data_IF_249382295881
#
_entry.id   IF_249382295881
#
_cell.length_a   1.000
_cell.length_b   1.000
_cell.length_c   1.000
_cell.angle_alpha   90.00
_cell.angle_beta   90.00
_cell.angle_gamma   90.00
#
_symmetry.space_group_name_H-M   'P 1'
#
loop_
_entity.id
_entity.type
_entity.pdbx_description
1 polymer ?
#
# COMPACT_ATOMS: atom_id res chain seq x y z
N UNK A 1 30.58 -1.19 -7.62
CA UNK A 1 30.11 0.53 -7.16
C UNK A 1 28.55 0.37 -7.23
N UNK A 2 27.84 0.66 -6.26
CA UNK A 2 26.10 1.21 -6.61
C UNK A 2 26.30 2.40 -7.30
N UNK A 3 24.80 2.49 -8.06
CA UNK A 3 24.72 3.47 -8.67
C UNK A 3 23.99 4.73 -8.04
N UNK A 4 24.07 5.71 -8.71
CA UNK A 4 23.90 6.65 -7.28
C UNK A 4 22.75 6.83 -7.57
N UNK A 5 21.49 6.43 -7.57
CA UNK A 5 20.26 6.01 -7.07
C UNK A 5 20.31 5.56 -5.71
N UNK A 6 21.23 4.65 -5.12
CA UNK A 6 21.33 3.54 -3.94
C UNK A 6 22.17 5.11 -2.94
N UNK A 7 21.47 4.89 -1.90
CA UNK A 7 21.91 6.29 -0.94
C UNK A 7 22.07 4.83 0.60
N UNK A 8 23.66 4.49 0.44
CA UNK A 8 23.46 3.25 1.58
C UNK A 8 23.89 4.12 3.16
N UNK A 9 22.93 3.98 4.20
CA UNK A 9 23.30 4.55 5.51
C UNK A 9 23.59 3.40 6.36
N UNK A 10 23.16 2.23 6.08
CA UNK A 10 23.88 1.31 7.02
C UNK A 10 24.51 0.28 6.02
N UNK A 11 25.52 -0.77 6.22
CA UNK A 11 26.06 -1.50 5.32
C UNK A 11 25.52 -2.43 5.15
N UNK A 12 23.83 -3.15 6.15
CA UNK A 12 23.38 -4.03 5.77
C UNK A 12 21.90 -3.60 4.42
N UNK A 13 22.04 -2.61 3.69
CA UNK A 13 21.44 -2.29 3.09
C UNK A 13 22.32 -2.29 1.59
N UNK A 14 23.84 -2.11 1.45
CA UNK A 14 24.30 -2.70 0.58
C UNK A 14 24.48 -4.41 -0.16
N UNK A 15 23.83 -5.15 0.82
CA UNK A 15 23.64 -6.53 0.66
C UNK A 15 22.30 -6.75 0.09
N UNK A 16 21.60 -5.42 0.16
CA UNK A 16 19.91 -5.61 0.05
C UNK A 16 19.89 -4.93 -2.22
N UNK A 17 20.65 -4.36 -2.08
CA UNK A 17 21.27 -3.89 -3.90
C UNK A 17 21.85 -4.57 -4.59
N UNK A 18 21.77 -4.29 -5.45
CA UNK A 18 22.75 -4.54 -6.63
C UNK A 18 23.67 -3.75 -7.38
N UNK A 19 25.00 -3.82 -7.53
CA UNK A 19 25.71 -2.44 -7.99
C UNK A 19 25.76 -2.34 -9.26
N UNK A 20 24.82 -3.07 -10.37
CA UNK A 20 25.23 -2.97 -12.04
C UNK A 20 23.39 -2.63 -12.06
N UNK A 21 22.29 -2.55 -11.38
CA UNK A 21 21.25 -1.74 -11.55
C UNK A 21 20.71 -0.79 -11.62
N UNK A 22 19.97 0.10 -12.17
CA UNK A 22 19.39 1.65 -11.87
C UNK A 22 17.97 1.41 -11.81
N UNK A 23 17.22 2.43 -11.08
CA UNK A 23 15.55 2.73 -11.65
C UNK A 23 15.47 3.32 -12.84
N UNK A 24 14.19 2.49 -13.08
CA UNK A 24 13.52 2.61 -14.54
C UNK A 24 12.60 3.02 -14.42
N UNK A 25 12.11 4.22 -15.61
CA UNK A 25 10.90 5.03 -15.61
C UNK A 25 9.74 3.94 -16.71
N UNK A 26 9.39 3.40 -15.80
CA UNK A 26 8.62 2.12 -16.99
C UNK A 26 7.45 3.23 -17.64
N UNK A 27 6.91 4.14 -16.80
CA UNK A 27 5.53 5.07 -17.50
C UNK A 27 5.40 6.58 -16.72
N UNK A 28 4.90 7.10 -17.88
CA UNK A 28 4.29 8.79 -17.09
C UNK A 28 2.60 9.42 -17.76
N UNK A 29 2.22 9.68 -16.90
CA UNK A 29 1.14 10.07 -17.04
C UNK A 29 0.09 10.38 -16.31
N UNK A 30 0.31 9.67 -15.26
CA UNK A 30 -0.63 9.95 -13.58
C UNK A 30 -0.76 11.71 -13.30
N UNK A 31 -1.96 11.36 -12.75
CA UNK A 31 -1.76 12.48 -11.56
C UNK A 31 -1.69 12.24 -10.33
N UNK A 32 -2.11 11.22 -9.96
CA UNK A 32 -1.28 10.65 -8.63
C UNK A 32 -1.89 9.25 -8.74
N UNK A 33 -0.54 8.25 -8.46
CA UNK A 33 -0.18 7.28 -9.26
C UNK A 33 -0.33 6.51 -7.82
N UNK A 34 -1.05 5.29 -7.49
CA UNK A 34 -0.94 4.69 -6.24
C UNK A 34 -1.82 3.44 -5.96
N UNK A 35 -1.54 2.43 -4.63
CA UNK A 35 -1.76 1.00 -4.76
C UNK A 35 -1.90 -0.11 -5.81
N UNK A 36 -0.33 -0.26 -6.12
CA UNK A 36 0.60 -1.02 -6.98
C UNK A 36 0.24 -2.85 -6.41
N UNK A 37 -0.52 -3.61 -6.94
CA UNK A 37 -0.70 -4.84 -6.80
C UNK A 37 -0.08 -5.77 -7.77
N UNK A 38 1.02 -6.57 -7.36
CA UNK A 38 1.08 -7.34 -8.87
C UNK A 38 0.46 -8.71 -9.28
N UNK A 39 0.56 -9.30 -9.94
CA UNK A 39 -0.20 -10.47 -10.65
C UNK A 39 1.09 -11.50 -11.02
N UNK A 40 1.31 -12.51 -10.66
CA UNK A 40 2.56 -13.32 -10.68
C UNK A 40 2.27 -13.97 -12.00
N UNK A 41 0.87 -14.69 -11.94
CA UNK A 41 0.55 -15.98 -12.96
C UNK A 41 0.13 -14.86 -14.54
N UNK A 42 -0.38 -13.96 -14.28
CA UNK A 42 -0.57 -13.24 -15.59
C UNK A 42 0.77 -12.19 -16.12
N UNK A 43 1.37 -11.70 -15.27
CA UNK A 43 3.09 -10.94 -15.10
C UNK A 43 2.49 -9.47 -15.62
N UNK A 44 1.50 -9.63 -14.42
CA UNK A 44 1.42 -8.06 -14.69
C UNK A 44 1.24 -6.95 -13.51
N UNK A 45 1.13 -5.64 -13.39
CA UNK A 45 1.11 -4.56 -12.35
C UNK A 45 -0.21 -3.68 -12.66
N UNK A 46 -1.18 -4.16 -11.54
CA UNK A 46 -2.41 -2.99 -11.34
C UNK A 46 -1.71 -1.95 -10.59
N UNK A 47 -2.53 -0.44 -10.83
CA UNK A 47 -2.11 0.34 -9.89
C UNK A 47 -2.96 1.60 -10.12
N UNK A 48 -3.03 2.61 -9.29
CA UNK A 48 -4.46 3.95 -9.37
C UNK A 48 -3.96 4.99 -10.20
N UNK A 49 -4.55 5.70 -11.29
CA UNK A 49 -4.57 7.20 -11.43
C UNK A 49 -5.53 8.03 -10.62
N UNK A 50 -5.92 7.93 -9.44
CA UNK A 50 -6.30 8.13 -8.45
C UNK A 50 -7.43 9.33 -8.95
N UNK A 51 -7.09 10.97 -9.19
CA UNK A 51 -7.57 12.10 -9.65
C UNK A 51 -8.08 11.66 -10.99
N UNK A 52 -7.72 11.36 -12.14
CA UNK A 52 -8.15 10.60 -13.11
C UNK A 52 -9.11 9.59 -13.65
N UNK A 53 -9.47 8.66 -12.33
CA UNK A 53 -10.42 7.84 -11.94
C UNK A 53 -10.42 6.49 -12.60
N UNK A 54 -9.03 6.10 -13.00
CA UNK A 54 -8.71 4.73 -13.80
C UNK A 54 -7.73 4.24 -12.93
N UNK A 55 -7.61 2.83 -13.24
CA UNK A 55 -6.70 2.06 -13.20
C UNK A 55 -5.98 1.46 -14.44
N UNK A 56 -4.43 1.46 -14.41
CA UNK A 56 -3.98 1.27 -15.12
C UNK A 56 -3.10 -0.40 -14.84
N UNK A 57 -2.92 -0.87 -16.38
CA UNK A 57 -2.22 -2.32 -16.12
C UNK A 57 -0.80 -1.88 -16.57
N UNK A 58 0.21 -2.26 -16.68
CA UNK A 58 1.72 -2.62 -16.55
C UNK A 58 1.82 -3.96 -17.04
N UNK A 59 2.04 -4.54 -18.10
CA UNK A 59 2.40 -5.66 -18.71
C UNK A 59 4.09 -6.24 -18.65
N UNK A 60 3.98 -7.20 -17.94
CA UNK A 60 6.08 -6.86 -17.35
C UNK A 60 6.39 -7.95 -19.19
N UNK A 61 5.96 -8.45 -19.52
CA UNK A 61 6.51 -9.76 -20.36
C UNK A 61 6.50 -8.65 -21.63
N UNK A 62 5.62 -7.39 -22.31
CA UNK A 62 6.23 -6.73 -23.60
C UNK A 62 6.23 -5.07 -23.17
N UNK A 63 6.16 -4.40 -21.60
CA UNK A 63 6.21 -3.47 -21.33
C UNK A 63 5.20 -2.74 -21.44
N UNK A 64 4.15 -3.03 -22.26
CA UNK A 64 2.51 -2.19 -22.82
C UNK A 64 2.12 -1.60 -21.85
N UNK A 65 1.06 -0.56 -21.70
CA UNK A 65 0.96 0.25 -20.62
C UNK A 65 -0.91 0.12 -21.03
N UNK A 66 -2.21 -0.29 -20.49
CA UNK A 66 -2.94 0.11 -21.09
C UNK A 66 -3.98 0.78 -19.51
N UNK A 67 -5.45 1.44 -20.06
CA UNK A 67 -6.33 1.40 -18.98
C UNK A 67 -6.74 -0.25 -19.03
N UNK A 68 -7.40 -0.28 -17.39
CA UNK A 68 -7.72 -1.79 -16.99
C UNK A 68 -9.17 -1.47 -16.52
N UNK A 69 -9.22 -0.14 -15.60
CA UNK A 69 -11.03 0.26 -15.79
C UNK A 69 -11.00 1.65 -15.52
N UNK A 70 -12.25 2.24 -16.23
CA UNK A 70 -12.28 3.94 -16.27
C UNK A 70 -13.89 3.37 -16.61
N UNK A 71 -14.24 4.40 -15.82
CA UNK A 71 -14.13 4.83 -14.35
C UNK A 71 -14.54 3.87 -13.21
N UNK A 72 -12.95 3.63 -12.17
CA UNK A 72 -12.55 3.03 -11.45
C UNK A 72 -12.78 3.54 -10.23
N UNK A 73 -13.86 4.63 -9.75
CA UNK A 73 -14.47 4.86 -8.36
C UNK A 73 -13.24 5.83 -7.67
N UNK A 74 -12.26 6.27 -8.32
CA UNK A 74 -10.99 6.80 -7.94
C UNK A 74 -10.77 5.50 -6.42
N UNK A 75 -10.18 4.11 -7.25
CA UNK A 75 -9.75 3.00 -6.74
C UNK A 75 -8.18 3.87 -5.87
N UNK A 76 -7.92 3.53 -4.75
CA UNK A 76 -6.59 3.93 -4.21
C UNK A 76 -5.90 2.76 -4.07
N UNK A 77 -5.53 1.92 -2.85
CA UNK A 77 -4.66 0.92 -2.66
C UNK A 77 -5.82 -0.30 -3.26
N UNK A 78 -4.90 -1.28 -3.74
CA UNK A 78 -5.01 -2.55 -4.39
C UNK A 78 -4.11 -3.90 -3.37
N UNK A 79 -4.86 -4.94 -3.20
CA UNK A 79 -4.17 -6.67 -2.48
C UNK A 79 -4.69 -7.32 -3.64
N UNK A 80 -4.04 -8.50 -4.05
CA UNK A 80 -4.16 -9.85 -4.32
C UNK A 80 -5.12 -10.75 -3.59
N UNK A 81 -6.09 -11.41 -3.60
CA UNK A 81 -6.71 -12.29 -2.58
C UNK A 81 -5.82 -14.01 -3.26
N UNK A 82 -6.15 -14.71 -2.18
CA UNK A 82 -5.45 -16.15 -2.63
C UNK A 82 -6.09 -16.76 -3.67
N UNK A 83 -7.26 -16.60 -4.31
CA UNK A 83 -7.29 -16.62 -5.67
C UNK A 83 -7.29 -16.02 -6.61
N UNK A 84 -5.88 -15.14 -6.40
CA UNK A 84 -5.91 -14.35 -7.63
C UNK A 84 -6.84 -13.18 -7.82
N UNK A 85 -7.86 -13.00 -7.23
CA UNK A 85 -8.53 -11.70 -7.78
C UNK A 85 -8.03 -10.40 -6.78
N UNK A 86 -8.52 -9.19 -7.71
CA UNK A 86 -8.15 -8.10 -7.08
C UNK A 86 -9.25 -7.59 -6.38
N UNK A 87 -8.21 -7.28 -5.02
CA UNK A 87 -9.23 -6.63 -3.92
C UNK A 87 -8.82 -5.28 -4.12
N UNK A 88 -9.91 -3.72 -4.26
CA UNK A 88 -9.70 -2.28 -4.23
C UNK A 88 -9.80 -1.78 -3.26
N UNK A 89 -9.91 -1.08 -2.70
CA UNK A 89 -9.81 0.27 -1.74
C UNK A 89 -10.75 1.31 -2.35
N UNK A 90 -12.24 2.11 -2.73
CA UNK A 90 -12.20 2.68 -3.47
C UNK A 90 -12.73 4.36 -2.43
N UNK A 91 -12.10 5.57 -3.43
CA UNK A 91 -12.80 6.45 -2.91
C UNK A 91 -13.90 7.13 -2.43
N UNK A 92 -14.36 7.21 -3.82
CA UNK A 92 -15.78 7.45 -4.26
C UNK A 92 -16.95 6.61 -3.96
N UNK A 93 -16.24 5.17 -4.39
CA UNK A 93 -17.31 3.94 -3.67
C UNK A 93 -17.55 3.98 -2.49
N UNK A 94 -16.33 4.61 -1.46
CA UNK A 94 -16.80 4.71 0.23
C UNK A 94 -16.55 2.86 0.22
N UNK A 95 -15.85 1.97 -0.17
CA UNK A 95 -15.94 0.66 -0.06
C UNK A 95 -14.63 -0.42 0.05
N UNK A 96 -14.58 -1.14 0.37
CA UNK A 96 -13.74 -2.26 -0.59
C UNK A 96 -14.52 -3.42 -1.40
N UNK A 97 -14.03 -3.15 -2.61
CA UNK A 97 -14.39 -4.42 -3.70
C UNK A 97 -13.33 -5.24 -3.99
N UNK A 98 -14.28 -6.20 -4.61
CA UNK A 98 -13.49 -7.18 -5.39
C UNK A 98 -14.14 -7.38 -7.06
N UNK A 99 -12.65 -7.40 -7.64
CA UNK A 99 -13.18 -7.98 -8.99
C UNK A 99 -13.05 -9.62 -9.50
N UNK A 100 -14.20 -9.71 -9.84
CA UNK A 100 -14.30 -11.37 -9.54
C UNK A 100 -13.83 -11.81 -10.93
N UNK A 101 -13.63 -12.84 -11.18
CA UNK A 101 -12.72 -13.89 -12.25
C UNK A 101 -13.58 -14.00 -13.84
N UNK A 102 -15.14 -13.56 -13.67
CA UNK A 102 -15.28 -13.19 -14.69
C UNK A 102 -15.64 -11.85 -14.88
N UNK A 103 -14.75 -10.82 -14.37
CA UNK A 103 -14.73 -9.30 -14.18
C UNK A 103 -16.07 -8.97 -13.58
N UNK A 104 -16.53 -9.15 -13.10
CA UNK A 104 -17.92 -8.32 -12.17
C UNK A 104 -17.08 -7.84 -10.94
N UNK A 105 -17.64 -6.63 -10.54
CA UNK A 105 -17.08 -5.96 -9.47
C UNK A 105 -18.22 -6.42 -8.16
N UNK A 106 -17.67 -6.54 -6.99
CA UNK A 106 -18.65 -7.52 -6.26
C UNK A 106 -17.93 -6.18 -4.99
N UNK A 107 -19.05 -5.46 -4.03
CA UNK A 107 -18.68 -4.58 -2.89
C UNK A 107 -18.72 -5.56 -1.57
N UNK A 108 -17.41 -5.74 -1.13
CA UNK A 108 -17.28 -6.66 0.56
C UNK A 108 -17.99 -6.11 1.59
N UNK A 109 -17.36 -4.39 1.50
CA UNK A 109 -17.49 -3.54 2.57
C UNK A 109 -17.87 -2.47 2.11
N UNK A 110 -18.72 -1.73 2.81
CA UNK A 110 -19.39 -0.01 2.65
C UNK A 110 -19.89 0.90 3.52
N UNK A 111 -20.04 0.04 4.43
CA UNK A 111 -20.88 0.32 5.98
C UNK A 111 -19.95 -0.10 7.00
N UNK A 112 -19.91 0.66 8.22
CA UNK A 112 -19.83 0.08 9.51
C UNK A 112 -20.92 0.70 10.42
N UNK A 113 -21.61 -0.80 11.22
CA UNK A 113 -22.54 -0.30 12.22
C UNK A 113 -23.88 0.61 11.74
N UNK A 114 -24.25 0.35 10.39
CA UNK A 114 -24.81 1.44 9.70
C UNK A 114 -24.82 2.47 8.66
N UNK A 115 -23.65 2.97 9.12
CA UNK A 115 -22.98 4.32 8.31
C UNK A 115 -22.14 3.89 7.78
N UNK A 116 -21.64 5.18 6.71
CA UNK A 116 -20.93 4.60 5.47
C UNK A 116 -19.61 4.71 6.10
N UNK A 117 -18.47 3.81 5.25
CA UNK A 117 -17.35 4.42 5.48
C UNK A 117 -16.75 5.60 5.00
N UNK A 118 -15.65 5.30 5.62
CA UNK A 118 -15.00 7.14 5.45
C UNK A 118 -14.38 7.04 3.39
N UNK A 119 -13.13 6.66 3.49
CA UNK A 119 -12.62 6.29 2.01
C UNK A 119 -12.01 4.98 2.02
N UNK A 120 -12.03 3.85 2.63
CA UNK A 120 -10.88 2.76 2.27
C UNK A 120 -10.05 3.33 1.65
N UNK A 121 -8.48 3.07 2.18
CA UNK A 121 -7.17 4.03 1.60
C UNK A 121 -6.25 2.43 1.07
N UNK A 122 -5.80 2.25 2.36
CA UNK A 122 -4.56 0.49 1.24
C UNK A 122 -5.51 -0.52 2.24
N UNK A 123 -4.78 -1.65 1.45
CA UNK A 123 -5.45 -3.07 1.56
C UNK A 123 -4.54 -4.20 1.77
N UNK A 124 -4.59 -4.99 2.72
CA UNK A 124 -3.92 -6.21 2.87
C UNK A 124 -4.50 -7.64 2.71
N UNK A 125 -4.36 -8.20 2.13
CA UNK A 125 -4.97 -9.92 2.48
C UNK A 125 -4.48 -11.23 3.10
N UNK A 126 -4.64 -11.31 4.33
CA UNK A 126 -3.94 -12.22 5.50
C UNK A 126 -3.78 -13.44 5.10
N UNK A 127 -2.93 -14.64 5.52
CA UNK A 127 -3.37 -15.83 5.11
C UNK A 127 -4.65 -16.49 4.91
N UNK A 128 -5.09 -16.21 5.91
CA UNK A 128 -6.63 -16.79 6.45
C UNK A 128 -7.91 -16.32 5.49
N UNK A 129 -7.00 -15.20 4.40
CA UNK A 129 -8.41 -14.72 3.58
C UNK A 129 -8.68 -13.67 4.06
N UNK A 130 -8.70 -13.00 5.54
CA UNK A 130 -9.44 -11.80 6.00
C UNK A 130 -8.87 -10.70 4.98
N UNK A 131 -9.66 -10.01 5.22
CA UNK A 131 -9.12 -8.33 4.61
C UNK A 131 -9.12 -7.46 5.43
N UNK A 132 -7.60 -6.87 5.42
CA UNK A 132 -7.51 -5.68 6.32
C UNK A 132 -7.18 -4.54 5.80
N UNK A 133 -8.08 -3.60 6.01
CA UNK A 133 -7.78 -2.40 5.14
C UNK A 133 -8.06 -1.03 6.07
N UNK A 134 -7.16 0.68 5.89
CA UNK A 134 -7.18 1.79 6.31
C UNK A 134 -8.61 2.09 5.38
N UNK A 135 -9.33 3.36 6.70
CA UNK A 135 -10.13 4.17 6.17
C UNK A 135 -10.16 5.34 6.83
N UNK A 136 -9.18 6.23 6.34
CA UNK A 136 -8.85 7.52 6.24
C UNK A 136 -10.30 8.35 5.56
N UNK A 137 -10.00 9.81 5.84
CA UNK A 137 -11.05 10.34 5.15
C UNK A 137 -10.47 11.16 3.45
N UNK A 138 -9.38 10.87 3.07
CA UNK A 138 -9.25 11.33 1.97
C UNK A 138 -10.18 11.77 0.92
N UNK A 139 -10.47 10.36 0.31
CA UNK A 139 -11.69 10.40 -1.02
C UNK A 139 -12.96 11.02 -0.46
N UNK A 140 -13.20 11.87 0.68
CA UNK A 140 -13.82 12.55 1.07
C UNK A 140 -13.60 14.06 1.28
N UNK A 141 -12.35 14.21 1.62
CA UNK A 141 -12.20 15.60 1.73
C UNK A 141 -11.86 17.08 0.54
N UNK A 142 -12.15 16.33 -0.58
CA UNK A 142 -12.67 17.14 -1.51
C UNK A 142 -12.57 16.27 -2.77
N UNK A 143 -13.30 17.27 -3.96
CA UNK A 143 -13.81 16.24 -5.20
C UNK A 143 -12.28 15.84 -6.14
N UNK A 144 -10.83 15.89 -5.61
CA UNK A 144 -10.31 15.70 -6.14
C UNK A 144 -9.27 13.71 -5.90
N UNK A 145 -9.77 12.94 -5.22
CA UNK A 145 -9.67 12.03 -4.80
C UNK A 145 -10.88 11.19 -4.76
N UNK A 146 -12.23 11.44 -5.16
CA UNK A 146 -13.20 10.92 -4.88
C UNK A 146 -14.40 12.41 -4.85
N UNK A 147 -15.21 12.03 -3.90
CA UNK A 147 -16.32 12.97 -3.88
C UNK A 147 -16.63 13.64 -2.57
N UNK A 148 -16.30 15.00 -2.90
CA UNK A 148 -16.44 15.71 -1.49
C UNK A 148 -17.90 15.46 -0.44
N UNK A 149 -17.62 15.18 1.01
CA UNK A 149 -18.46 14.67 1.76
C UNK A 149 -18.15 14.51 3.17
N UNK A 150 -19.40 14.60 4.26
CA UNK A 150 -18.92 14.44 5.54
C UNK A 150 -18.81 13.06 6.10
N UNK A 151 -17.59 13.10 6.48
CA UNK A 151 -17.59 11.48 7.70
C UNK A 151 -18.79 11.35 8.38
N UNK A 152 -19.26 10.17 8.32
CA UNK A 152 -20.71 9.41 9.01
C UNK A 152 -19.89 8.95 10.14
N UNK A 153 -18.55 8.77 10.12
CA UNK A 153 -17.70 7.95 11.46
C UNK A 153 -17.33 9.32 12.49
N UNK A 154 -17.57 10.33 12.83
CA UNK A 154 -17.11 11.55 12.74
C UNK A 154 -15.50 11.55 12.45
N UNK A 155 -14.98 12.02 14.08
CA UNK A 155 -13.51 12.38 13.91
C UNK A 155 -12.48 11.20 13.57
N UNK A 156 -13.54 9.88 13.86
CA UNK A 156 -12.71 8.23 13.09
C UNK A 156 -12.19 8.74 12.12
N UNK A 157 -10.85 7.92 12.03
CA UNK A 157 -10.00 7.34 11.06
C UNK A 157 -9.92 5.57 11.26
N UNK A 158 -10.42 4.59 11.05
CA UNK A 158 -10.60 3.29 11.66
C UNK A 158 -9.56 2.21 10.69
N UNK A 159 -8.58 1.10 11.24
CA UNK A 159 -8.15 0.03 10.61
C UNK A 159 -9.27 -0.87 10.97
N UNK A 160 -9.76 -1.95 9.69
CA UNK A 160 -11.17 -2.65 10.05
C UNK A 160 -9.84 -3.59 9.84
N UNK A 161 -10.58 -5.26 10.09
CA UNK A 161 -10.88 -6.59 9.48
C UNK A 161 -12.74 -6.87 9.28
N UNK A 162 -12.11 -7.12 8.19
CA UNK A 162 -12.95 -8.16 7.34
C UNK A 162 -12.93 -9.29 6.53
N UNK A 163 -14.08 -10.41 7.54
CA UNK A 163 -13.92 -11.91 6.91
C UNK A 163 -14.86 -11.72 5.29
N UNK A 164 -14.33 -11.85 4.62
CA UNK A 164 -15.27 -12.17 3.14
C UNK A 164 -15.94 -13.07 2.92
N UNK A 165 -15.95 -14.00 4.04
CA UNK A 165 -17.00 -15.60 3.89
C UNK A 165 -18.34 -15.15 4.73
N UNK A 166 -17.78 -14.11 5.96
CA UNK A 166 -18.86 -14.06 6.89
C UNK A 166 -19.89 -12.89 6.75
N UNK A 167 -19.24 -11.71 5.94
CA UNK A 167 -19.12 -10.54 5.79
C UNK A 167 -18.91 -9.64 6.95
N UNK A 168 -18.37 -10.03 8.13
CA UNK A 168 -18.14 -9.32 9.77
C UNK A 168 -17.01 -8.64 9.20
N UNK A 169 -17.36 -7.23 9.71
CA UNK A 169 -16.69 -6.63 9.78
C UNK A 169 -16.19 -5.48 10.94
N UNK A 170 -14.64 -5.77 11.51
CA UNK A 170 -14.71 -5.03 12.62
C UNK A 170 -13.38 -4.08 12.71
N UNK A 171 -13.54 -3.43 13.50
CA UNK A 171 -12.63 -1.96 13.95
C UNK A 171 -11.56 -2.76 14.68
N UNK A 172 -10.46 -2.70 14.03
CA UNK A 172 -9.08 -3.44 15.01
C UNK A 172 -8.58 -2.25 15.78
N UNK A 173 -8.24 -1.25 15.15
CA UNK A 173 -7.59 0.02 15.67
C UNK A 173 -8.80 1.39 14.97
N UNK A 174 -8.13 2.24 16.06
CA UNK A 174 -9.19 3.28 16.02
C UNK A 174 -8.56 4.52 16.62
N UNK A 175 -7.07 4.81 16.64
CA UNK A 175 -6.70 5.27 17.55
C UNK A 175 -5.45 6.19 16.54
N UNK A 176 -5.55 6.11 15.60
CA UNK A 176 -4.65 6.54 14.25
C UNK A 176 -5.37 7.90 14.30
N UNK A 177 -4.75 8.85 13.53
CA UNK A 177 -4.92 10.23 12.68
C UNK A 177 -5.46 10.06 11.04
N UNK A 178 -4.54 9.52 10.89
CA UNK A 178 -4.33 9.14 9.02
C UNK A 178 -4.17 7.77 8.89
N UNK A 179 -4.81 6.81 9.33
CA UNK A 179 -3.84 5.67 8.92
C UNK A 179 -4.15 5.43 7.37
N UNK A 180 -2.81 4.49 6.65
CA UNK A 180 -2.61 5.12 5.43
C UNK A 180 -2.08 3.27 5.13
N UNK A 181 -1.06 3.27 4.35
CA UNK A 181 -0.38 1.97 4.13
C UNK A 181 -0.58 0.98 5.39
N UNK A 182 -0.48 -0.34 4.98
CA UNK A 182 -0.26 -1.38 6.21
C UNK A 182 0.13 -2.87 5.58
N UNK A 183 1.10 -3.09 6.60
CA UNK A 183 1.29 -4.67 6.15
C UNK A 183 1.65 -5.64 7.03
N UNK A 184 1.18 -6.99 7.00
CA UNK A 184 1.85 -7.77 7.95
C UNK A 184 4.07 -8.75 8.02
N UNK A 185 3.94 -8.69 9.19
CA UNK A 185 5.48 -9.11 8.86
C UNK A 185 5.48 -10.87 8.13
N UNK A 186 6.60 -11.35 7.89
CA UNK A 186 5.99 -12.56 7.12
C UNK A 186 5.69 -13.60 7.66
N UNK A 187 5.88 -13.67 8.86
CA UNK A 187 5.04 -14.79 9.78
C UNK A 187 3.49 -14.48 10.85
N UNK A 188 2.84 -12.79 9.97
CA UNK A 188 1.58 -12.64 10.55
C UNK A 188 1.71 -12.06 11.77
N UNK A 189 2.59 -12.14 12.64
CA UNK A 189 2.91 -11.82 13.93
C UNK A 189 2.83 -10.43 14.57
N UNK A 190 3.05 -9.20 13.07
CA UNK A 190 2.48 -8.32 13.90
C UNK A 190 2.39 -7.22 12.47
N UNK A 191 1.84 -6.50 12.67
CA UNK A 191 0.95 -5.05 11.61
C UNK A 191 1.75 -4.26 11.72
N UNK A 192 1.97 -3.90 10.74
CA UNK A 192 2.64 -2.21 10.58
C UNK A 192 1.51 -1.86 10.05
N UNK A 193 1.40 -0.65 10.25
CA UNK A 193 0.71 0.77 9.92
C UNK A 193 1.13 2.14 9.89
N UNK A 194 1.20 2.98 8.54
CA UNK A 194 1.48 4.23 8.56
C UNK A 194 0.65 5.14 9.03
N UNK A 195 0.98 5.95 9.52
CA UNK A 195 -0.16 7.19 10.24
C UNK A 195 0.56 8.63 9.42
N UNK A 196 -0.40 8.92 8.39
CA UNK A 196 0.25 9.86 7.56
C UNK A 196 -0.64 11.19 7.84
N UNK A 197 -0.97 11.75 9.33
CA UNK A 197 -1.72 12.76 9.79
C UNK A 197 -0.86 14.00 9.36
N UNK A 198 0.49 14.03 9.45
CA UNK A 198 1.21 15.14 8.42
C UNK A 198 0.57 15.73 7.61
N UNK A 199 0.45 15.34 6.59
CA UNK A 199 -0.13 15.68 5.57
C UNK A 199 -1.63 16.87 5.63
N UNK A 200 -2.41 16.48 6.42
CA UNK A 200 -3.66 17.69 6.70
C UNK A 200 -3.34 17.70 8.25
N UNK A 201 -2.92 17.42 9.37
CA UNK A 201 -3.09 18.19 10.38
C UNK A 201 -1.64 18.68 11.36
N UNK A 202 -1.76 19.90 11.06
CA UNK A 202 -0.26 20.57 12.01
C UNK A 202 0.51 19.86 12.87
N UNK A 203 1.42 19.62 12.38
CA UNK A 203 2.45 18.52 13.78
C UNK A 203 1.87 17.28 13.75
N UNK A 204 0.87 16.67 12.63
CA UNK A 204 0.55 14.85 12.78
C UNK A 204 1.29 14.38 12.55
N UNK A 205 1.49 13.03 13.00
CA UNK A 205 2.08 11.79 12.83
C UNK A 205 3.40 11.63 11.21
N UNK A 206 3.67 11.40 11.34
CA UNK A 206 4.70 11.10 9.67
C UNK A 206 5.15 9.54 9.97
N UNK A 207 4.42 8.52 11.05
CA UNK A 207 5.20 7.30 11.12
C UNK A 207 4.69 6.21 10.41
N UNK A 208 5.18 5.16 10.95
CA UNK A 208 4.94 3.50 11.39
C UNK A 208 4.52 3.27 12.66
N UNK A 209 3.40 2.82 12.55
CA UNK A 209 3.49 2.01 14.01
C UNK A 209 3.58 0.89 14.07
N UNK A 210 4.00 -0.18 14.81
CA UNK A 210 3.83 -1.84 14.83
C UNK A 210 3.24 -2.62 16.43
N UNK A 211 2.00 -3.10 15.86
CA UNK A 211 1.17 -3.34 16.52
C UNK A 211 0.75 -5.46 16.50
N UNK A 212 0.85 -5.63 17.59
CA UNK A 212 0.97 -7.20 18.01
C UNK A 212 -0.37 -7.72 17.26
N UNK A 213 -0.30 -8.48 16.29
CA UNK A 213 -1.48 -9.77 16.30
C UNK A 213 -1.69 -10.65 17.46
N UNK A 214 -2.96 -10.81 18.00
CA UNK A 214 -3.10 -11.37 19.00
C UNK A 214 -3.08 -12.95 18.66
N UNK A 215 -3.02 -14.38 19.58
CA UNK A 215 -3.34 -15.33 19.07
C UNK A 215 -4.60 -15.74 18.74
N UNK A 216 -5.42 -15.12 18.57
CA UNK A 216 -6.69 -15.47 17.86
C UNK A 216 -6.74 -15.45 16.21
N UNK A 217 -5.91 -14.39 16.12
CA UNK A 217 -5.32 -13.50 14.43
C UNK A 217 -6.58 -12.67 14.24
N UNK A 218 -7.48 -12.53 15.03
CA UNK A 218 -8.07 -11.02 14.34
C UNK A 218 -8.48 -9.80 15.09
N UNK A 219 -7.74 -9.76 16.39
CA UNK A 219 -8.03 -8.58 17.00
C UNK A 219 -5.87 -8.54 17.57
N UNK A 220 -5.78 -7.21 17.90
CA UNK A 220 -4.71 -6.14 17.75
C UNK A 220 -4.25 -6.32 19.26
N UNK A 221 -3.30 -6.24 19.60
CA UNK A 221 -2.32 -6.00 21.13
C UNK A 221 -2.38 -4.74 21.14
N UNK A 222 -0.53 -4.79 21.73
CA UNK A 222 -0.11 -3.28 22.44
C UNK A 222 0.56 -2.82 20.76
N UNK A 223 0.17 -1.68 20.77
CA UNK A 223 1.32 -0.56 19.81
C UNK A 223 2.02 0.14 19.92
N UNK A 224 3.31 0.72 19.28
CA UNK A 224 4.53 1.01 19.55
C UNK A 224 4.43 1.82 19.03
N UNK A 225 5.25 2.77 18.25
CA UNK A 225 6.23 3.57 17.56
C UNK A 225 7.24 2.62 17.04
N UNK A 226 7.77 2.70 15.47
CA UNK A 226 8.59 1.75 14.93
C UNK A 226 9.23 2.43 14.10
N UNK A 227 8.66 3.33 13.44
CA UNK A 227 9.97 4.68 12.70
C UNK A 227 9.16 5.69 11.91
N UNK A 228 9.71 6.85 12.36
CA UNK A 228 9.32 8.42 12.11
C UNK A 228 9.71 8.37 10.54
N UNK A 229 9.20 9.20 9.77
CA UNK A 229 9.41 9.30 8.32
C UNK A 229 10.38 11.03 8.58
N UNK A 230 11.88 10.63 7.74
CA UNK A 230 13.01 11.88 8.05
C UNK A 230 12.77 12.63 7.04
N UNK A 231 11.49 12.32 5.65
CA UNK A 231 11.80 13.65 4.82
C UNK A 231 10.10 13.30 3.97
N UNK A 232 9.09 14.64 4.53
CA UNK A 232 8.01 13.85 3.78
C UNK A 232 7.28 13.20 5.00
N UNK A 233 6.63 12.05 4.36
CA UNK A 233 5.88 10.93 5.42
C UNK A 233 5.66 9.41 4.92
N UNK A 234 5.73 8.37 5.36
CA UNK A 234 5.69 6.86 4.89
C UNK A 234 3.92 7.19 4.70
N UNK A 235 3.80 6.37 3.50
CA UNK A 235 2.76 6.35 3.01
C UNK A 235 2.42 4.76 2.90
N UNK A 236 2.54 3.86 1.50
CA UNK A 236 2.22 3.06 1.23
C UNK A 236 3.45 1.98 1.53
N UNK A 237 3.31 1.01 2.06
CA UNK A 237 4.72 0.12 2.07
C UNK A 237 4.70 -1.56 1.98
N UNK A 238 5.98 -2.06 1.58
CA UNK A 238 5.77 -3.60 1.25
C UNK A 238 6.84 -4.15 2.61
N UNK A 239 6.67 -5.44 3.12
CA UNK A 239 8.31 -6.22 3.54
C UNK A 239 8.66 -7.25 2.53
N UNK A 240 9.80 -7.41 2.99
CA UNK A 240 10.44 -8.33 2.20
C UNK A 240 10.55 -9.71 3.60
N UNK A 241 11.13 -10.73 2.41
CA UNK A 241 11.23 -12.08 3.25
C UNK A 241 11.94 -12.37 5.07
N UNK A 242 12.73 -11.37 4.67
CA UNK A 242 13.78 -10.80 6.12
C UNK A 242 13.44 -9.79 6.95
N UNK A 243 12.37 -9.93 6.31
CA UNK A 243 11.30 -8.50 7.80
C UNK A 243 11.74 -7.19 7.84
N UNK A 244 12.41 -6.46 6.67
CA UNK A 244 12.96 -5.39 6.23
C UNK A 244 11.75 -5.24 5.40
N UNK A 245 11.27 -3.51 6.10
CA UNK A 245 9.88 -2.65 5.52
C UNK A 245 11.24 -1.68 4.30
N UNK A 246 10.25 -1.70 3.24
CA UNK A 246 10.76 -0.79 1.77
C UNK A 246 9.43 -0.38 2.09
N UNK A 247 9.66 1.10 2.30
CA UNK A 247 8.07 2.29 2.33
C UNK A 247 8.72 2.90 1.74
N UNK A 248 7.28 3.92 0.83
CA UNK A 248 7.49 5.00 0.59
C UNK A 248 7.78 6.09 1.16
N UNK A 249 8.79 7.57 0.48
CA UNK A 249 9.08 8.72 1.49
C UNK A 249 8.68 9.86 0.40
N UNK A 250 9.03 11.11 0.51
CA UNK A 250 9.48 12.15 -0.18
C UNK A 250 10.09 12.21 -1.05
N UNK A 251 11.38 11.18 -0.70
CA UNK A 251 12.64 11.40 -1.43
C UNK A 251 13.00 10.22 -1.93
N UNK A 252 12.21 9.45 -2.07
CA UNK A 252 11.80 7.89 -2.86
C UNK A 252 11.55 6.89 -1.92
N UNK A 253 12.23 5.58 -1.75
CA UNK A 253 11.83 4.52 -1.05
C UNK A 253 13.04 4.40 -0.45
N UNK A 254 12.48 4.25 1.59
CA UNK A 254 13.36 4.13 2.17
C UNK A 254 13.35 2.34 2.41
N UNK A 255 14.42 2.11 2.92
CA UNK A 255 14.41 0.55 3.59
C UNK A 255 14.81 0.90 4.84
N UNK A 256 14.09 0.07 5.72
CA UNK A 256 14.08 0.08 7.38
C UNK A 256 14.19 -1.56 7.60
N UNK A 257 15.13 -1.82 8.67
CA UNK A 257 15.21 -3.04 9.57
C UNK A 257 13.75 -3.10 10.13
N UNK A 258 14.03 -4.90 10.86
CA UNK A 258 13.18 -4.85 11.57
C UNK A 258 13.73 -4.08 13.05
N UNK A 259 14.31 -3.43 13.30
CA UNK A 259 14.61 -2.67 14.54
C UNK A 259 14.10 -1.44 14.35
N UNK A 260 13.73 -0.98 13.16
CA UNK A 260 13.11 0.46 12.23
C UNK A 260 14.70 1.57 12.24
N UNK A 261 15.72 0.80 12.22
CA UNK A 261 17.36 1.62 11.48
C UNK A 261 17.05 1.36 10.10
N UNK A 262 17.19 2.84 9.69
CA UNK A 262 16.98 3.68 8.04
C UNK A 262 18.22 2.46 7.71
N UNK A 263 18.16 2.03 6.50
CA UNK A 263 19.29 0.98 6.52
C UNK A 263 20.05 1.72 5.11
N UNK A 264 18.90 2.16 4.27
CA UNK A 264 19.47 3.18 3.03
C UNK A 264 17.90 3.20 1.79
N UNK A 265 18.00 4.42 1.18
CA UNK A 265 17.43 4.77 0.12
C UNK A 265 17.33 4.35 -1.64
N UNK A 266 16.59 4.29 -1.97
CA UNK A 266 16.55 4.31 -3.47
C UNK A 266 15.67 5.74 -3.70
N UNK A 267 16.98 6.28 -4.33
CA UNK A 267 16.68 7.83 -4.87
C UNK A 267 15.52 7.63 -6.24
N UNK A 268 14.18 8.51 -5.88
CA UNK A 268 13.31 9.10 -7.36
C UNK A 268 12.71 10.34 -7.14
N UNK A 269 12.98 10.72 -8.38
CA UNK A 269 13.04 12.24 -8.81
C UNK A 269 11.65 12.69 -8.40
N UNK A 270 10.44 11.80 -7.69
CA UNK A 270 9.03 12.47 -7.65
C UNK A 270 8.77 11.72 -6.26
N UNK A 271 7.83 12.26 -5.56
CA UNK A 271 7.49 11.81 -4.37
C UNK A 271 7.15 10.23 -4.56
N UNK A 272 7.30 9.24 -3.59
CA UNK A 272 6.45 7.91 -3.93
C UNK A 272 5.41 8.30 -3.36
N UNK A 273 4.32 7.39 -3.27
CA UNK A 273 3.01 7.23 -2.87
C UNK A 273 3.09 5.82 -2.36
N UNK A 274 3.30 4.70 -3.09
CA UNK A 274 3.49 2.98 -2.37
C UNK A 274 4.20 2.49 -3.61
N UNK A 275 4.34 1.19 -2.96
CA UNK A 275 5.25 0.26 -3.84
C UNK A 275 4.68 -1.20 -3.58
N UNK A 276 5.13 -2.21 -4.72
CA UNK A 276 4.84 -3.62 -4.18
C UNK A 276 6.43 -4.40 -4.85
N UNK A 277 6.30 -5.46 -4.63
CA UNK A 277 7.23 -6.40 -5.35
C UNK A 277 6.42 -7.21 -6.35
N UNK A 278 7.22 -7.25 -7.13
CA UNK A 278 6.60 -8.16 -8.51
C UNK A 278 7.98 -8.95 -8.97
N UNK A 279 7.62 -9.25 -10.03
CA UNK A 279 8.81 -10.36 -10.96
C UNK A 279 8.57 -11.99 -11.03
N UNK A 280 9.26 -12.65 -11.70
CA UNK A 280 9.34 -13.96 -11.28
C UNK A 280 10.21 -14.58 -9.76
N UNK A 281 10.89 -13.56 -9.49
CA UNK A 281 11.63 -13.90 -8.12
C UNK A 281 11.47 -12.92 -7.27
N UNK A 282 10.10 -12.05 -7.54
CA UNK A 282 9.60 -10.98 -6.29
C UNK A 282 10.98 -10.50 -5.60
N UNK A 283 12.03 -9.77 -6.45
CA UNK A 283 13.30 -9.18 -6.42
C UNK A 283 12.87 -7.91 -7.28
N UNK A 284 11.80 -7.47 -8.23
CA UNK A 284 11.81 -6.57 -8.82
C UNK A 284 10.52 -5.57 -7.91
N UNK A 285 11.33 -4.46 -7.91
CA UNK A 285 10.24 -3.39 -6.71
C UNK A 285 9.24 -2.22 -7.86
N UNK A 286 8.20 -2.24 -7.95
CA UNK A 286 7.22 -1.37 -8.72
C UNK A 286 6.65 -0.50 -8.06
N UNK A 287 7.41 1.35 -8.50
CA UNK A 287 7.31 2.54 -7.01
C UNK A 287 6.24 3.10 -7.86
N UNK A 288 5.25 3.80 -7.37
CA UNK A 288 4.50 4.56 -7.79
C UNK A 288 4.51 5.83 -7.20
N UNK A 289 5.45 6.49 -8.14
CA UNK A 289 6.01 8.28 -8.22
C UNK A 289 4.95 8.97 -8.62
N UNK A 290 4.59 10.38 -7.94
CA UNK A 290 3.70 11.03 -8.38
C UNK A 290 2.98 11.24 -9.64
N UNK A 291 3.81 10.97 -10.69
CA UNK A 291 2.97 10.87 -12.12
C UNK A 291 3.56 9.71 -13.27
N UNK A 292 4.50 8.71 -12.35
CA UNK A 292 5.00 8.06 -13.02
C UNK A 292 4.77 6.36 -12.25
N UNK A 293 5.50 5.62 -13.14
CA UNK A 293 5.67 3.92 -12.69
C UNK A 293 6.97 4.02 -12.39
N UNK A 294 7.80 3.63 -11.54
CA UNK A 294 9.16 3.41 -11.97
C UNK A 294 9.50 1.51 -11.13
N UNK A 295 10.60 0.90 -11.82
CA UNK A 295 10.99 -0.17 -11.36
C UNK A 295 12.38 -0.29 -10.84
N UNK A 296 13.01 -0.99 -9.73
CA UNK A 296 14.27 -1.09 -10.09
C UNK A 296 14.55 -3.03 -9.32
N UNK A 297 15.04 -3.77 -9.74
CA UNK A 297 15.52 -4.69 -8.99
C UNK A 297 16.53 -4.53 -7.88
N UNK A 298 16.43 -5.57 -6.62
CA UNK A 298 17.02 -5.77 -5.81
C UNK A 298 17.57 -6.73 -5.12
N UNK A 299 18.14 -6.71 -3.92
CA UNK A 299 18.57 -8.46 -3.64
C UNK A 299 17.83 -8.93 -2.50
N UNK A 300 16.52 -8.54 -2.46
CA UNK A 300 15.37 -8.48 -1.55
C UNK A 300 14.35 -9.28 -2.40
N UNK A 301 13.73 -10.18 -1.43
CA UNK A 301 12.35 -10.78 -2.10
C UNK A 301 11.35 -10.41 -1.10
N UNK A 302 10.11 -9.80 -1.75
CA UNK A 302 9.16 -9.96 -1.12
C UNK A 302 8.27 -10.95 -0.49
N UNK A 303 7.90 -10.42 0.61
CA UNK A 303 7.00 -11.65 1.70
C UNK A 303 5.82 -11.48 1.27
N UNK A 304 4.90 -11.69 0.26
CA UNK A 304 3.92 -10.94 -0.13
C UNK A 304 3.04 -11.79 -0.94
N UNK A 305 1.84 -12.99 -0.60
CA UNK A 305 1.31 -13.94 -1.02
C UNK A 305 0.68 -12.96 -2.57
N UNK A 306 0.06 -13.94 -3.12
CA UNK A 306 0.27 -15.30 -3.21
C UNK A 306 1.89 -15.73 -3.66
N UNK A 307 2.12 -16.90 -2.92
CA UNK A 307 3.71 -16.90 -3.20
C UNK A 307 3.83 -17.74 -4.24
#
# INVERSE_FOLDING_TARGET
MLTADFEVLDQRFAKLVFGNVYVEKLWTGSRWAEGPAYFPAGKYLIFSDIPNNRTIRFDETDSSVSIFQSPANNQNGHSVDREGRLIACEHQGRCVSRIEHDGTRKVLASHYEGKRLNSPNDVVVKSDGTIWFTDPTYGIDSDYEGDAAKSELGDQSNVYRLDPMSGELTVVASDFVRPNGLAFSPDESLLYIADTGFSHVTNGPKHIRVVKVNADGKTLGESRLFADCSFGCFDGFRLDTNGNIWTSAGDGVHCLAQDGTLLGKIKIPEVVANLTFGGPKRNRIYICGTTSLYSVYVNARGAVWPA
#
